data_IF_440519060850
#
_entry.id   IF_440519060850
#
_cell.length_a   1.000
_cell.length_b   1.000
_cell.length_c   1.000
_cell.angle_alpha   90.00
_cell.angle_beta   90.00
_cell.angle_gamma   90.00
#
_symmetry.space_group_name_H-M   'P 1'
#
loop_
_entity.id
_entity.type
_entity.pdbx_description
1 polymer ?
#
# COMPACT_ATOMS: atom_id res chain seq x y z
N UNK A 1 -26.60 1.57 46.23
CA UNK A 1 -27.36 0.64 45.51
C UNK A 1 -27.95 1.08 44.30
N UNK A 2 -28.36 2.38 44.03
CA UNK A 2 -29.44 3.84 43.24
C UNK A 2 -28.42 3.96 42.21
N UNK A 3 -27.14 4.23 42.68
CA UNK A 3 -25.92 4.76 42.10
C UNK A 3 -25.33 3.94 40.44
N UNK A 4 -25.69 3.01 40.54
CA UNK A 4 -25.23 1.57 39.71
C UNK A 4 -26.06 1.96 38.58
N UNK A 5 -27.20 1.77 39.24
CA UNK A 5 -28.68 1.68 38.30
C UNK A 5 -28.73 3.10 37.20
N UNK A 6 -28.32 4.01 37.77
CA UNK A 6 -28.33 5.23 36.77
C UNK A 6 -27.31 5.37 35.84
N UNK A 7 -26.07 4.94 36.13
CA UNK A 7 -24.97 4.82 35.15
C UNK A 7 -25.36 3.86 34.02
N UNK A 8 -25.64 2.75 34.29
CA UNK A 8 -26.34 1.87 33.71
C UNK A 8 -27.29 2.32 32.61
N UNK A 9 -27.85 2.74 33.27
CA UNK A 9 -29.56 3.77 32.18
C UNK A 9 -28.45 4.51 31.40
N UNK A 10 -28.01 5.50 31.94
CA UNK A 10 -27.02 6.65 30.83
C UNK A 10 -26.35 6.20 29.65
N UNK A 11 -25.74 5.32 30.40
CA UNK A 11 -24.87 4.46 29.18
C UNK A 11 -25.74 3.72 27.64
N UNK A 12 -26.86 3.02 28.50
CA UNK A 12 -27.67 2.45 27.84
C UNK A 12 -28.54 3.65 26.54
N UNK A 13 -28.71 5.00 27.06
CA UNK A 13 -29.58 6.09 26.41
C UNK A 13 -28.40 6.20 25.16
N UNK A 14 -26.95 6.62 26.10
CA UNK A 14 -26.30 7.14 24.90
C UNK A 14 -25.70 5.95 23.47
N UNK A 15 -25.58 4.91 24.32
CA UNK A 15 -25.93 3.52 22.80
C UNK A 15 -26.96 3.68 21.91
N UNK A 16 -28.44 3.85 22.51
CA UNK A 16 -29.41 4.03 21.51
C UNK A 16 -29.49 5.23 20.81
N UNK A 17 -28.89 5.92 21.13
CA UNK A 17 -28.77 7.59 20.12
C UNK A 17 -27.35 7.44 19.02
N UNK A 18 -26.78 6.85 19.91
CA UNK A 18 -25.14 6.44 18.62
C UNK A 18 -25.69 5.33 17.47
N UNK A 19 -26.83 4.51 17.64
CA UNK A 19 -27.05 3.18 17.47
C UNK A 19 -27.63 3.93 15.83
N UNK A 20 -28.25 4.79 15.89
CA UNK A 20 -28.50 5.05 14.24
C UNK A 20 -27.76 5.64 13.41
N UNK A 21 -26.62 6.03 13.72
CA UNK A 21 -25.65 6.76 12.93
C UNK A 21 -24.62 5.68 12.88
N UNK A 22 -24.30 4.82 13.57
CA UNK A 22 -23.24 3.30 13.58
C UNK A 22 -24.03 2.24 12.66
N UNK A 23 -25.53 2.18 12.75
CA UNK A 23 -26.77 1.21 11.71
C UNK A 23 -26.17 1.72 9.99
N UNK A 24 -26.30 2.82 10.11
CA UNK A 24 -26.24 2.99 8.54
C UNK A 24 -24.84 2.92 8.16
N UNK A 25 -23.48 3.16 8.88
CA UNK A 25 -22.48 2.54 8.31
C UNK A 25 -22.30 0.79 8.57
N UNK A 26 -22.60 0.44 9.69
CA UNK A 26 -22.49 -1.33 9.54
C UNK A 26 -23.45 -1.51 8.32
N UNK A 27 -24.72 -1.13 7.87
CA UNK A 27 -25.74 -1.33 6.59
C UNK A 27 -24.92 -1.53 5.07
N UNK A 28 -24.02 0.04 5.34
CA UNK A 28 -23.26 0.10 3.80
C UNK A 28 -21.91 -0.79 4.49
N UNK A 29 -21.29 -1.28 5.49
CA UNK A 29 -20.20 -2.13 5.46
C UNK A 29 -20.54 -3.56 5.52
N UNK A 30 -21.71 -3.82 5.29
CA UNK A 30 -22.28 -5.02 5.18
C UNK A 30 -22.28 -5.43 3.77
N UNK A 31 -23.18 -4.44 3.26
CA UNK A 31 -23.48 -4.64 1.80
C UNK A 31 -22.49 -4.46 0.80
N UNK A 32 -21.44 -3.86 1.21
CA UNK A 32 -20.42 -3.21 -0.40
C UNK A 32 -19.02 -4.05 0.48
N UNK A 33 -19.01 -4.33 1.71
CA UNK A 33 -17.60 -5.37 1.65
C UNK A 33 -18.08 -6.74 2.44
N UNK A 34 -18.55 -6.83 3.30
CA UNK A 34 -18.82 -8.46 4.05
C UNK A 34 -19.58 -9.30 3.01
N UNK A 35 -20.63 -8.96 2.45
CA UNK A 35 -21.64 -9.42 1.35
C UNK A 35 -20.81 -10.08 0.18
N UNK A 36 -19.84 -8.81 -0.94
CA UNK A 36 -18.26 -9.54 -1.60
C UNK A 36 -17.72 -10.30 -1.05
N UNK A 37 -16.87 -10.29 0.19
CA UNK A 37 -16.12 -11.24 0.74
C UNK A 37 -16.65 -12.54 0.86
N UNK A 38 -17.94 -12.53 1.88
CA UNK A 38 -18.68 -13.90 1.97
C UNK A 38 -18.91 -14.42 0.40
N UNK A 39 -19.66 -13.54 -0.57
CA UNK A 39 -18.96 -14.15 -1.73
C UNK A 39 -18.41 -14.86 -2.74
N UNK A 40 -17.61 -14.11 -2.44
CA UNK A 40 -16.48 -14.35 -3.44
C UNK A 40 -15.74 -15.32 -2.51
N UNK A 41 -15.51 -15.65 -1.21
CA UNK A 41 -14.89 -16.97 -0.18
C UNK A 41 -15.63 -17.96 -1.39
N UNK A 42 -17.02 -17.96 -1.21
CA UNK A 42 -17.96 -19.40 -1.72
C UNK A 42 -17.19 -19.62 -2.91
N UNK A 43 -17.66 -18.29 -3.90
CA UNK A 43 -17.13 -18.73 -5.47
C UNK A 43 -15.86 -19.22 -5.58
N UNK A 44 -15.05 -18.91 -4.49
CA UNK A 44 -13.76 -19.78 -4.58
C UNK A 44 -13.51 -21.32 -4.85
N UNK A 45 -14.79 -21.76 -4.33
CA UNK A 45 -14.69 -23.46 -3.81
C UNK A 45 -16.08 -23.63 -5.36
N UNK A 46 -16.11 -22.73 -5.57
CA UNK A 46 -17.30 -23.66 -7.17
C UNK A 46 -16.40 -23.33 -8.43
N UNK A 47 -16.93 -23.97 -9.39
CA UNK A 47 -17.15 -24.09 -10.85
C UNK A 47 -18.01 -22.74 -11.61
N UNK A 48 -17.17 -21.31 -11.22
CA UNK A 48 -18.29 -20.35 -11.30
C UNK A 48 -17.82 -19.51 -12.68
N UNK A 49 -18.76 -19.52 -13.86
CA UNK A 49 -17.97 -18.54 -15.03
C UNK A 49 -19.33 -17.71 -15.20
N UNK A 50 -19.10 -16.72 -15.36
CA UNK A 50 -19.86 -15.32 -15.82
C UNK A 50 -21.00 -15.59 -17.12
N UNK A 51 -19.75 -16.52 -17.81
CA UNK A 51 -20.77 -16.38 -19.45
C UNK A 51 -21.07 -17.68 -19.74
N UNK A 52 -21.31 -18.77 -18.77
CA UNK A 52 -21.59 -19.82 -19.26
C UNK A 52 -22.63 -19.96 -18.02
N UNK A 53 -24.19 -19.83 -18.48
CA UNK A 53 -25.54 -19.91 -17.88
C UNK A 53 -25.57 -21.49 -17.29
N UNK A 54 -24.56 -21.98 -16.70
CA UNK A 54 -24.09 -23.12 -16.14
C UNK A 54 -24.96 -22.99 -14.59
N UNK A 55 -25.46 -23.88 -13.46
CA UNK A 55 -25.33 -23.78 -12.03
C UNK A 55 -23.85 -23.82 -11.67
N UNK A 56 -23.79 -23.19 -10.52
CA UNK A 56 -22.18 -22.92 -10.20
C UNK A 56 -21.99 -24.87 -9.49
N UNK A 57 -21.20 -25.35 -10.12
CA UNK A 57 -20.74 -26.57 -8.99
C UNK A 57 -20.03 -26.69 -8.11
N UNK A 58 -19.97 -27.45 -7.24
CA UNK A 58 -18.95 -27.12 -5.86
C UNK A 58 -17.77 -28.19 -6.86
N UNK A 59 -16.76 -27.51 -6.28
CA UNK A 59 -15.17 -28.27 -7.18
C UNK A 59 -14.27 -28.13 -5.89
N UNK A 60 -15.00 -27.48 -4.15
CA UNK A 60 -14.15 -28.31 -3.01
C UNK A 60 -13.06 -26.77 -3.18
N UNK A 61 -11.53 -27.44 -3.20
CA UNK A 61 -10.03 -27.03 -3.23
C UNK A 61 -9.35 -26.81 -4.27
N UNK A 62 -10.37 -27.29 -5.94
CA UNK A 62 -9.58 -27.75 -7.31
C UNK A 62 -8.75 -26.12 -7.51
N UNK A 63 -9.51 -24.91 -7.41
CA UNK A 63 -8.88 -23.91 -7.78
C UNK A 63 -8.06 -23.61 -6.67
N UNK A 64 -7.62 -24.00 -5.93
CA UNK A 64 -6.59 -23.38 -4.95
C UNK A 64 -5.36 -24.35 -5.33
N UNK A 65 -5.74 -26.25 -5.59
CA UNK A 65 -4.53 -26.36 -6.41
C UNK A 65 -3.84 -25.96 -7.98
N UNK A 66 -5.05 -25.68 -8.15
CA UNK A 66 -4.64 -25.32 -9.90
C UNK A 66 -3.81 -23.81 -9.99
N UNK A 67 -4.21 -23.21 -9.14
CA UNK A 67 -3.55 -21.82 -8.63
C UNK A 67 -1.79 -22.26 -8.40
N UNK A 68 -1.72 -23.11 -7.17
CA UNK A 68 -0.62 -23.57 -6.91
C UNK A 68 0.03 -23.96 -7.73
N UNK A 69 -0.61 -24.74 -8.90
CA UNK A 69 0.15 -25.12 -9.99
C UNK A 69 0.67 -24.37 -11.43
N UNK A 70 -0.29 -22.97 -11.45
CA UNK A 70 0.11 -21.68 -12.57
C UNK A 70 1.09 -21.67 -12.21
N UNK A 71 2.41 -21.63 -13.20
CA UNK A 71 3.25 -20.32 -13.14
C UNK A 71 3.70 -19.21 -12.90
N UNK A 72 2.71 -18.85 -13.75
CA UNK A 72 2.52 -17.36 -13.36
C UNK A 72 2.30 -16.81 -11.92
N UNK A 73 0.79 -17.44 -11.83
CA UNK A 73 0.51 -17.38 -10.39
C UNK A 73 1.90 -17.08 -8.97
N UNK A 74 2.69 -17.99 -9.84
CA UNK A 74 3.92 -18.69 -8.44
C UNK A 74 4.82 -17.43 -9.14
N UNK A 75 5.25 -17.03 -9.70
CA UNK A 75 5.91 -16.10 -10.14
C UNK A 75 5.45 -14.65 -9.67
N UNK A 76 3.92 -14.35 -9.51
CA UNK A 76 3.57 -13.11 -9.14
C UNK A 76 3.58 -13.05 -7.44
N UNK A 77 3.20 -14.29 -7.17
CA UNK A 77 3.34 -14.62 -5.67
C UNK A 77 4.69 -14.24 -5.18
N UNK A 78 5.82 -14.99 -5.59
CA UNK A 78 6.83 -14.51 -5.36
C UNK A 78 7.61 -12.96 -5.72
N UNK A 79 7.29 -12.27 -6.37
CA UNK A 79 7.05 -11.04 -6.61
C UNK A 79 6.79 -10.43 -5.75
N UNK A 80 5.65 -10.10 -5.31
CA UNK A 80 4.64 -9.48 -4.55
C UNK A 80 5.42 -9.72 -2.89
N UNK A 81 5.76 -11.22 -2.62
CA UNK A 81 6.47 -11.16 -1.21
C UNK A 81 7.67 -10.40 -1.57
N UNK A 82 8.75 -10.38 -2.91
CA UNK A 82 10.37 -9.46 -2.86
C UNK A 82 9.61 -8.25 -2.51
N UNK A 83 8.84 -7.42 -3.15
CA UNK A 83 8.13 -6.37 -2.92
C UNK A 83 8.16 -5.82 -1.72
N UNK A 84 7.10 -6.69 -0.51
CA UNK A 84 6.66 -6.75 0.61
C UNK A 84 8.25 -6.12 1.34
N UNK A 85 9.06 -7.48 1.28
CA UNK A 85 10.40 -7.39 2.05
C UNK A 85 11.18 -6.70 1.95
N UNK A 86 11.55 -5.76 0.26
CA UNK A 86 12.48 -4.89 0.03
C UNK A 86 11.43 -3.27 0.27
N UNK A 87 10.36 -3.15 -0.13
CA UNK A 87 9.98 -1.75 0.12
C UNK A 87 9.15 -1.40 1.63
N UNK A 88 9.19 -2.24 2.36
CA UNK A 88 8.61 -2.13 3.59
C UNK A 88 9.51 -2.00 4.63
N UNK A 89 10.99 -2.26 4.57
CA UNK A 89 11.87 -2.21 5.47
C UNK A 89 12.69 -1.04 4.98
N UNK A 90 12.74 -0.66 3.91
CA UNK A 90 12.98 0.33 3.11
C UNK A 90 12.30 1.49 3.16
N UNK A 91 10.78 2.10 2.91
CA UNK A 91 10.40 2.79 3.52
C UNK A 91 10.79 3.20 4.79
N UNK A 92 10.41 2.09 6.00
CA UNK A 92 11.14 2.39 7.52
C UNK A 92 12.00 3.17 7.52
N UNK A 93 13.16 2.93 7.04
CA UNK A 93 14.66 2.75 6.65
C UNK A 93 14.66 4.36 6.77
N UNK A 94 14.36 4.76 5.57
CA UNK A 94 14.19 6.06 4.94
C UNK A 94 13.07 7.11 5.12
N UNK A 95 12.06 7.17 5.93
CA UNK A 95 11.30 7.57 6.42
C UNK A 95 11.77 7.74 8.28
N UNK A 96 12.64 6.77 8.94
CA UNK A 96 12.90 7.11 10.27
C UNK A 96 14.37 8.36 9.92
N UNK A 97 15.19 8.05 8.98
CA UNK A 97 16.30 8.51 8.36
C UNK A 97 15.72 10.49 8.45
N UNK A 98 14.57 10.58 7.25
CA UNK A 98 13.84 11.79 7.26
C UNK A 98 13.16 12.10 8.26
N UNK A 99 12.59 11.41 8.97
CA UNK A 99 12.00 12.23 10.35
C UNK A 99 13.04 12.54 10.94
N UNK A 100 14.11 12.38 11.67
CA UNK A 100 15.59 12.32 12.44
C UNK A 100 16.12 13.76 11.61
N UNK A 101 16.69 13.96 10.58
CA UNK A 101 17.10 14.75 9.73
C UNK A 101 16.10 15.72 9.80
N UNK A 102 14.03 15.81 9.37
CA UNK A 102 13.49 17.09 9.21
C UNK A 102 13.47 17.55 11.08
N UNK A 103 12.96 16.44 11.86
CA UNK A 103 13.34 17.34 13.40
C UNK A 103 14.61 17.86 13.97
N UNK A 104 15.36 17.77 12.86
CA UNK A 104 16.79 18.53 13.84
C UNK A 104 16.72 19.98 13.21
N UNK A 105 16.02 20.12 11.93
CA UNK A 105 15.66 21.78 11.41
C UNK A 105 15.08 22.59 12.05
N UNK A 106 15.48 23.26 12.37
CA UNK A 106 15.21 24.91 13.27
C UNK A 106 14.54 25.66 12.43
N UNK A 107 14.57 26.38 11.77
CA UNK A 107 13.81 27.23 10.90
C UNK A 107 13.60 26.02 9.30
N UNK A 108 12.32 26.68 9.23
CA UNK A 108 11.75 25.91 7.54
C UNK A 108 11.17 24.56 7.83
N UNK A 109 11.19 23.66 8.72
CA UNK A 109 10.74 22.51 8.98
C UNK A 109 9.26 21.79 8.17
N UNK A 110 8.66 22.92 8.60
CA UNK A 110 7.04 23.14 7.41
C UNK A 110 7.43 22.85 6.10
N UNK A 111 8.38 23.37 5.51
CA UNK A 111 8.39 23.41 4.27
C UNK A 111 9.17 22.22 3.87
N UNK A 112 10.27 21.29 4.91
CA UNK A 112 10.45 19.68 4.30
C UNK A 112 9.70 18.95 4.66
N UNK A 113 8.91 19.12 5.42
CA UNK A 113 7.88 17.99 5.35
C UNK A 113 6.75 18.02 4.56
N UNK A 114 6.10 18.96 3.88
CA UNK A 114 5.18 19.01 2.71
C UNK A 114 6.31 18.70 1.36
N UNK A 115 7.50 19.10 1.04
CA UNK A 115 8.37 18.63 0.01
C UNK A 115 8.31 16.89 0.37
N UNK A 116 8.70 16.71 1.40
CA UNK A 116 8.88 15.18 1.60
C UNK A 116 7.65 14.67 1.50
N UNK A 117 6.48 14.94 2.21
CA UNK A 117 5.34 14.50 1.91
C UNK A 117 4.53 14.38 0.61
N UNK A 118 5.02 15.37 -0.32
CA UNK A 118 4.29 15.84 -1.84
C UNK A 118 4.22 14.35 -2.79
N UNK A 119 5.22 13.31 -2.41
CA UNK A 119 4.93 12.05 -2.99
C UNK A 119 3.66 11.38 -2.64
N UNK A 120 3.36 11.68 -1.41
CA UNK A 120 2.27 10.71 -0.94
C UNK A 120 1.07 10.65 -1.21
N UNK A 121 0.82 12.50 -1.78
CA UNK A 121 -0.68 12.98 -2.27
C UNK A 121 -0.61 12.91 -3.54
N UNK A 122 0.67 12.78 -4.38
CA UNK A 122 0.59 12.79 -6.02
C UNK A 122 -0.06 11.79 -5.87
N UNK A 123 -0.96 11.42 -7.57
CA UNK A 123 -1.61 10.59 -7.84
C UNK A 123 -0.79 9.07 -8.29
N UNK A 124 -0.70 8.29 -8.08
CA UNK A 124 -0.24 6.87 -8.54
C UNK A 124 -0.37 6.84 -9.68
N UNK A 125 -1.15 7.03 -10.74
CA UNK A 125 -0.94 6.69 -12.28
C UNK A 125 -0.27 8.14 -12.79
N UNK A 126 -0.16 9.43 -12.31
CA UNK A 126 0.55 10.27 -12.34
C UNK A 126 2.71 10.26 -12.21
N UNK A 127 2.34 9.61 -11.25
CA UNK A 127 3.33 9.46 -10.94
C UNK A 127 4.25 8.15 -11.57
N UNK A 128 3.65 7.13 -11.90
CA UNK A 128 3.83 5.77 -12.70
C UNK A 128 4.55 6.14 -13.78
N UNK A 129 3.56 7.47 -14.65
CA UNK A 129 3.99 7.81 -15.87
C UNK A 129 5.06 8.44 -16.01
N UNK A 130 5.75 9.08 -15.10
CA UNK A 130 7.07 9.70 -14.70
C UNK A 130 8.09 8.83 -14.89
N UNK A 131 7.74 7.79 -13.65
CA UNK A 131 8.96 6.71 -13.70
C UNK A 131 9.00 6.12 -14.81
N UNK A 132 8.19 5.47 -15.65
CA UNK A 132 8.21 4.91 -16.82
C UNK A 132 8.80 6.01 -17.42
N UNK A 133 8.69 6.88 -17.85
CA UNK A 133 9.43 7.93 -18.84
C UNK A 133 11.22 8.23 -18.49
N UNK A 134 11.17 8.54 -16.90
CA UNK A 134 12.66 8.24 -16.29
C UNK A 134 13.36 6.87 -16.57
N UNK A 135 12.73 5.57 -16.41
CA UNK A 135 13.13 4.35 -16.73
C UNK A 135 13.11 4.10 -17.99
N UNK A 136 12.86 4.78 -19.37
CA UNK A 136 12.30 4.18 -20.43
C UNK A 136 13.52 3.58 -21.53
N UNK A 137 13.54 2.41 -21.78
CA UNK A 137 14.38 1.95 -22.73
C UNK A 137 15.07 2.87 -24.15
N UNK A 138 16.19 2.40 -24.32
CA UNK A 138 16.74 3.15 -25.50
C UNK A 138 17.61 4.98 -24.41
N UNK A 139 18.02 5.37 -25.25
CA UNK A 139 18.97 6.55 -25.08
C UNK A 139 18.37 7.78 -24.41
N UNK A 140 16.35 7.80 -24.74
CA UNK A 140 15.38 8.54 -24.60
C UNK A 140 15.30 8.41 -22.97
N UNK A 141 15.71 7.37 -22.31
CA UNK A 141 15.32 7.53 -20.93
C UNK A 141 16.66 8.18 -19.92
N UNK A 142 15.58 8.92 -19.11
CA UNK A 142 16.70 10.21 -17.80
C UNK A 142 17.81 9.56 -17.61
N UNK A 143 17.31 8.15 -16.79
CA UNK A 143 18.29 7.45 -16.35
C UNK A 143 19.72 6.73 -16.89
N UNK A 144 19.06 6.49 -18.23
CA UNK A 144 20.11 6.04 -19.00
C UNK A 144 21.19 6.86 -19.84
N UNK A 145 20.61 8.41 -20.06
CA UNK A 145 21.21 9.27 -20.54
C UNK A 145 22.10 10.02 -19.56
N UNK A 146 22.11 9.80 -18.17
CA UNK A 146 22.82 10.15 -16.92
C UNK A 146 23.74 9.02 -16.90
N UNK A 147 23.52 8.04 -16.96
CA UNK A 147 24.70 6.70 -16.83
C UNK A 147 25.50 6.86 -17.40
N UNK A 148 25.10 7.18 -19.03
CA UNK A 148 26.03 6.99 -20.46
C UNK A 148 26.89 8.22 -20.46
N UNK A 149 26.41 9.20 -19.89
CA UNK A 149 26.75 10.34 -19.38
C UNK A 149 28.23 10.37 -18.44
N UNK A 150 27.64 9.76 -17.27
CA UNK A 150 29.00 9.13 -16.45
C UNK A 150 29.71 7.70 -16.50
N UNK A 151 29.74 7.43 -18.39
CA UNK A 151 30.22 6.61 -18.39
C UNK A 151 29.99 5.46 -17.50
N UNK A 152 28.94 4.86 -16.78
CA UNK A 152 29.13 3.99 -15.71
C UNK A 152 28.27 3.11 -16.87
N UNK A 153 27.78 2.98 -18.03
CA UNK A 153 27.17 2.03 -18.41
C UNK A 153 27.74 1.69 -19.98
N UNK A 154 27.81 1.27 -21.08
CA UNK A 154 28.54 1.46 -22.20
C UNK A 154 27.55 1.51 -23.29
N UNK A 155 25.90 0.98 -22.46
CA UNK A 155 25.00 0.81 -23.73
C UNK A 155 23.30 0.66 -22.85
N UNK A 156 22.72 1.67 -23.28
CA UNK A 156 21.23 1.63 -22.63
C UNK A 156 20.50 0.46 -22.00
N UNK A 157 20.25 0.69 -20.59
CA UNK A 157 19.51 -0.32 -19.71
C UNK A 157 17.82 -0.91 -20.05
N UNK A 158 17.88 -1.69 -20.52
CA UNK A 158 16.30 -2.19 -21.01
C UNK A 158 15.44 -2.25 -19.45
N UNK A 159 15.06 -1.36 -18.65
CA UNK A 159 15.16 -1.43 -17.11
C UNK A 159 13.77 -2.12 -16.63
N UNK A 160 12.58 -1.68 -17.80
CA UNK A 160 11.50 -2.37 -17.51
C UNK A 160 10.90 -3.76 -18.30
N UNK A 161 11.54 -4.24 -18.76
CA UNK A 161 11.92 -5.34 -19.95
C UNK A 161 12.56 -6.86 -19.39
N UNK A 162 13.29 -6.33 -18.40
CA UNK A 162 13.85 -7.73 -17.59
C UNK A 162 13.17 -7.34 -16.17
N UNK A 163 12.97 -9.02 -15.65
CA UNK A 163 12.21 -8.87 -14.24
C UNK A 163 12.99 -8.36 -12.97
N UNK A 164 14.46 -8.31 -13.07
CA UNK A 164 15.49 -8.01 -12.13
C UNK A 164 15.37 -6.79 -11.75
N UNK A 165 15.59 -5.77 -13.17
CA UNK A 165 15.55 -4.12 -12.99
C UNK A 165 14.23 -3.58 -13.27
N UNK A 166 13.10 -3.73 -13.81
CA UNK A 166 11.92 -3.78 -13.39
C UNK A 166 11.68 -3.82 -12.09
N UNK A 167 12.11 -4.89 -11.20
CA UNK A 167 11.57 -5.26 -9.41
C UNK A 167 12.41 -4.15 -8.87
N UNK A 168 13.72 -4.03 -9.34
CA UNK A 168 14.62 -2.98 -8.75
C UNK A 168 13.88 -1.56 -8.78
N UNK A 169 13.00 -0.83 -10.26
CA UNK A 169 12.44 0.06 -10.37
C UNK A 169 11.20 0.35 -9.47
N UNK A 170 10.68 -0.57 -9.59
CA UNK A 170 9.13 -0.52 -8.74
C UNK A 170 9.62 -0.45 -7.28
N UNK A 171 10.50 -0.90 -7.05
CA UNK A 171 10.99 -1.28 -5.37
C UNK A 171 11.55 0.17 -4.88
N UNK A 172 12.23 0.96 -5.96
CA UNK A 172 12.75 2.46 -5.76
C UNK A 172 11.21 3.37 -5.81
N UNK A 173 10.88 3.14 -6.68
CA UNK A 173 9.68 3.77 -6.93
C UNK A 173 8.39 3.71 -5.59
N UNK A 174 8.29 2.28 -4.95
CA UNK A 174 7.56 1.93 -3.66
C UNK A 174 8.10 2.85 -2.52
N UNK A 175 9.07 2.81 -2.06
CA UNK A 175 9.92 2.84 -1.35
C UNK A 175 10.22 4.67 -1.00
N UNK A 176 10.51 5.27 -2.20
CA UNK A 176 10.25 6.87 -2.56
C UNK A 176 8.90 7.22 -2.00
N UNK A 177 7.49 6.95 -2.68
CA UNK A 177 6.60 7.24 -2.95
C UNK A 177 5.93 7.06 -1.07
N UNK A 178 6.17 5.52 -0.42
CA UNK A 178 5.81 5.47 1.14
C UNK A 178 6.94 5.89 1.68
N UNK A 179 8.15 6.41 1.53
CA UNK A 179 8.76 7.18 2.90
C UNK A 179 8.02 8.17 3.54
N UNK A 180 7.25 9.28 2.67
CA UNK A 180 6.94 10.55 3.33
C UNK A 180 5.59 10.06 4.07
N UNK A 181 4.89 9.20 4.28
CA UNK A 181 3.80 9.04 5.01
C UNK A 181 4.57 7.78 6.69
N UNK A 182 5.54 7.27 6.60
CA UNK A 182 6.25 6.46 7.28
C UNK A 182 6.68 7.93 7.97
N UNK A 183 7.76 8.69 7.38
CA UNK A 183 8.72 10.18 8.48
C UNK A 183 7.17 11.03 8.84
N UNK A 184 6.11 11.25 8.90
CA UNK A 184 5.41 11.53 9.79
C UNK A 184 5.07 11.21 10.82
N UNK A 185 4.95 9.49 10.62
CA UNK A 185 4.01 8.52 11.98
C UNK A 185 5.51 8.85 12.50
N UNK A 186 7.01 8.49 12.44
CA UNK A 186 8.08 8.72 12.99
C UNK A 186 7.89 10.22 14.08
N UNK A 187 7.50 11.27 12.85
CA UNK A 187 8.26 12.47 13.64
C UNK A 187 6.54 12.42 14.77
N UNK A 188 5.66 12.15 14.52
CA UNK A 188 4.55 12.05 15.41
C UNK A 188 5.32 11.22 17.05
N UNK A 189 5.74 9.87 16.49
CA UNK A 189 5.99 9.33 17.62
C UNK A 189 7.11 10.05 18.74
N UNK A 190 8.28 10.75 18.05
CA UNK A 190 9.42 11.14 18.73
C UNK A 190 8.73 12.19 19.25
N UNK A 191 7.47 13.32 18.72
CA UNK A 191 7.02 14.46 19.69
C UNK A 191 6.43 13.72 20.80
N UNK A 192 5.79 12.97 20.79
CA UNK A 192 4.85 12.27 22.06
C UNK A 192 6.23 11.81 22.90
N UNK A 193 7.08 10.36 22.35
CA UNK A 193 7.98 10.79 23.28
C UNK A 193 8.82 11.86 23.88
N UNK A 194 9.14 12.99 23.68
CA UNK A 194 9.61 14.04 24.20
C UNK A 194 8.77 14.64 25.21
N UNK A 195 7.39 14.10 25.33
CA UNK A 195 6.55 14.95 26.10
C UNK A 195 6.18 14.11 27.70
N UNK A 196 7.21 12.82 27.56
CA UNK A 196 7.01 11.70 29.05
C UNK A 196 8.81 11.42 29.15
N UNK A 197 9.38 12.37 29.02
CA UNK A 197 10.60 12.45 29.90
C UNK A 197 10.85 13.45 30.11
#
# INVERSE_FOLDING_TARGET
MQTGKRKLQAGLQQWMQALPFLLAGFVLMALFVLYPLVRNIWISFTDFNVIQNRPNAWVGLRNYLSLLSDQNYRIAFRNTILYALVTVPGQMACGLVLACLVNSVRRGQTAFKVICYLPVITSWVVVSMVFKYLFMSGKGGMVNYILMQLHLVESPVSWLQHTWTANLVLWLFGIWKGTGWVMVIYMAALQLSLIHI
#
